data_IF_557747082960
#
_entry.id   IF_557747082960
#
_cell.length_a   1.000
_cell.length_b   1.000
_cell.length_c   1.000
_cell.angle_alpha   90.00
_cell.angle_beta   90.00
_cell.angle_gamma   90.00
#
_symmetry.space_group_name_H-M   'P 1'
#
loop_
_entity.id
_entity.type
_entity.pdbx_description
1 polymer ?
#
# COMPACT_ATOMS: atom_id res chain seq x y z
N UNK A 1 -22.82 0.99 -55.14
CA UNK A 1 -23.86 2.29 -54.78
C UNK A 1 -23.20 2.07 -53.03
N UNK A 2 -22.34 3.10 -52.92
CA UNK A 2 -21.75 2.97 -51.41
C UNK A 2 -22.78 3.32 -50.37
N UNK A 3 -23.12 2.17 -49.77
CA UNK A 3 -24.18 2.63 -48.19
C UNK A 3 -22.97 3.80 -47.48
N UNK A 4 -23.40 5.04 -47.20
CA UNK A 4 -22.73 5.70 -46.65
C UNK A 4 -23.17 5.37 -44.80
N UNK A 5 -22.42 5.79 -43.84
CA UNK A 5 -22.96 5.86 -42.48
C UNK A 5 -23.61 6.62 -42.61
N UNK A 6 -24.83 6.77 -41.62
CA UNK A 6 -25.45 7.80 -41.29
C UNK A 6 -25.13 8.96 -40.39
N UNK A 7 -24.98 10.21 -39.97
CA UNK A 7 -24.76 11.22 -39.12
C UNK A 7 -25.46 10.54 -37.74
N UNK A 8 -26.79 9.95 -38.06
CA UNK A 8 -27.24 9.39 -36.77
C UNK A 8 -27.01 8.14 -36.06
N UNK A 9 -26.38 7.16 -36.61
CA UNK A 9 -25.76 6.07 -36.34
C UNK A 9 -24.48 6.69 -35.50
N UNK A 10 -23.94 7.40 -35.96
CA UNK A 10 -22.56 8.24 -35.54
C UNK A 10 -22.76 8.26 -33.84
N UNK A 11 -23.95 9.35 -33.97
CA UNK A 11 -24.45 10.14 -32.96
C UNK A 11 -24.78 8.96 -31.60
N UNK A 12 -25.30 8.44 -31.89
CA UNK A 12 -25.97 7.72 -30.89
C UNK A 12 -24.90 6.56 -30.34
N UNK A 13 -24.09 6.04 -30.86
CA UNK A 13 -23.28 5.31 -30.71
C UNK A 13 -22.22 6.04 -30.14
N UNK A 14 -21.75 7.88 -30.31
CA UNK A 14 -20.87 7.83 -29.10
C UNK A 14 -21.60 8.31 -28.00
N UNK A 15 -22.68 8.75 -28.47
CA UNK A 15 -23.27 8.97 -26.70
C UNK A 15 -23.74 7.74 -25.90
N UNK A 16 -24.16 6.27 -26.32
CA UNK A 16 -23.85 5.09 -25.82
C UNK A 16 -22.70 4.89 -25.01
N UNK A 17 -21.41 5.37 -26.13
CA UNK A 17 -20.14 5.14 -24.99
C UNK A 17 -19.91 6.07 -24.03
N UNK A 18 -20.46 7.30 -24.42
CA UNK A 18 -20.32 8.69 -23.43
C UNK A 18 -20.91 8.16 -21.94
N UNK A 19 -21.89 7.26 -22.20
CA UNK A 19 -22.40 7.19 -20.84
C UNK A 19 -21.91 6.09 -20.01
N UNK A 20 -21.46 5.09 -20.61
CA UNK A 20 -20.70 3.96 -20.42
C UNK A 20 -19.21 4.28 -19.84
N UNK A 21 -18.30 5.07 -20.63
CA UNK A 21 -17.51 5.80 -19.77
C UNK A 21 -17.28 6.47 -19.00
N UNK A 22 -18.51 7.06 -18.36
CA UNK A 22 -18.88 8.30 -17.10
C UNK A 22 -19.04 7.21 -16.14
N UNK A 23 -19.35 6.07 -16.43
CA UNK A 23 -19.83 5.16 -15.46
C UNK A 23 -18.64 4.21 -14.41
N UNK A 24 -17.83 3.85 -15.58
CA UNK A 24 -16.84 3.24 -15.27
C UNK A 24 -15.58 3.62 -14.60
N UNK A 25 -14.93 4.95 -15.25
CA UNK A 25 -13.92 5.38 -14.48
C UNK A 25 -13.47 5.68 -13.29
N UNK A 26 -14.21 5.43 -12.27
CA UNK A 26 -14.06 5.88 -10.90
C UNK A 26 -13.99 4.32 -10.22
N UNK A 27 -14.59 3.55 -10.87
CA UNK A 27 -14.64 2.64 -9.87
C UNK A 27 -13.34 1.58 -11.06
N UNK A 28 -12.41 1.76 -12.14
CA UNK A 28 -10.90 1.45 -12.50
C UNK A 28 -10.23 2.25 -11.42
N UNK A 29 -10.07 3.03 -11.24
CA UNK A 29 -8.93 4.13 -10.02
C UNK A 29 -9.08 3.41 -8.73
N UNK A 30 -9.99 2.62 -8.26
CA UNK A 30 -10.54 1.99 -7.32
C UNK A 30 -9.28 0.89 -6.92
N UNK A 31 -10.01 -0.02 -8.33
CA UNK A 31 -9.48 -1.08 -8.47
C UNK A 31 -8.13 -1.18 -8.43
N UNK A 32 -7.38 -0.20 -9.40
CA UNK A 32 -5.79 -0.14 -9.31
C UNK A 32 -5.11 0.19 -8.40
N UNK A 33 -6.21 0.99 -7.33
CA UNK A 33 -5.17 1.27 -6.14
C UNK A 33 -4.86 0.31 -4.91
N UNK A 34 -6.37 -0.82 -5.17
CA UNK A 34 -5.97 -1.97 -4.53
C UNK A 34 -4.92 -2.75 -4.87
N UNK A 35 -4.70 -2.75 -5.94
CA UNK A 35 -3.67 -4.03 -6.87
C UNK A 35 -2.20 -3.18 -6.50
N UNK A 36 -2.01 -1.58 -6.32
CA UNK A 36 -0.91 -1.05 -5.64
C UNK A 36 -0.63 -1.29 -4.33
N UNK A 37 -1.74 -1.30 -3.30
CA UNK A 37 -1.98 -1.31 -2.29
C UNK A 37 -1.00 -3.45 -1.85
N UNK A 38 -1.52 -3.93 -2.33
CA UNK A 38 -1.22 -5.16 -2.32
C UNK A 38 0.31 -5.41 -2.41
N UNK A 39 0.69 -4.80 -3.56
CA UNK A 39 1.83 -4.63 -3.88
C UNK A 39 3.03 -4.39 -2.36
N UNK A 40 2.52 -3.25 -2.12
CA UNK A 40 3.06 -3.57 -0.80
C UNK A 40 3.64 -4.09 0.48
N UNK A 41 2.03 -4.71 0.73
CA UNK A 41 1.37 -5.71 1.42
C UNK A 41 2.79 -6.75 1.62
N UNK A 42 3.11 -7.44 -0.10
CA UNK A 42 4.16 -8.56 -0.27
C UNK A 42 5.06 -7.58 0.41
N UNK A 43 6.27 -6.82 -0.04
CA UNK A 43 6.92 -5.99 0.55
C UNK A 43 7.40 -6.46 1.67
N UNK A 44 5.99 -5.73 2.36
CA UNK A 44 6.10 -5.48 3.82
C UNK A 44 6.10 -7.42 4.93
N UNK A 45 5.53 -7.65 3.84
CA UNK A 45 6.03 -9.15 4.07
C UNK A 45 7.19 -9.72 4.33
N UNK A 46 8.17 -9.66 2.86
CA UNK A 46 9.33 -9.74 2.61
C UNK A 46 10.30 -9.32 3.72
N UNK A 47 10.15 -7.94 3.90
CA UNK A 47 10.85 -7.65 4.89
C UNK A 47 10.41 -8.34 6.04
N UNK A 48 9.37 -8.26 6.76
CA UNK A 48 8.81 -9.63 7.93
C UNK A 48 9.70 -10.85 8.09
N UNK A 49 9.35 -11.33 6.90
CA UNK A 49 10.61 -12.71 6.80
C UNK A 49 11.57 -12.74 6.91
N UNK A 50 12.40 -11.30 6.47
CA UNK A 50 13.82 -11.19 6.53
C UNK A 50 14.49 -10.81 8.08
N UNK A 51 13.40 -9.93 8.41
CA UNK A 51 14.10 -9.36 10.11
C UNK A 51 13.57 -11.11 10.68
N UNK A 52 12.84 -11.55 10.19
CA UNK A 52 12.34 -12.89 11.48
C UNK A 52 13.98 -13.53 11.34
N UNK A 53 14.59 -13.73 9.84
CA UNK A 53 16.11 -14.68 9.97
C UNK A 53 16.59 -14.10 10.53
N UNK A 54 16.76 -12.57 10.66
CA UNK A 54 17.95 -12.06 11.16
C UNK A 54 18.27 -11.35 12.21
N UNK A 55 16.84 -11.89 13.26
CA UNK A 55 16.95 -12.03 14.40
C UNK A 55 16.95 -13.92 14.87
N UNK A 56 16.80 -14.47 13.98
CA UNK A 56 16.98 -15.99 14.61
C UNK A 56 18.79 -16.51 14.53
N UNK A 57 19.49 -15.52 13.39
CA UNK A 57 20.91 -15.72 13.33
C UNK A 57 21.43 -15.08 13.92
N UNK A 58 20.92 -13.48 14.77
CA UNK A 58 21.80 -12.39 15.58
C UNK A 58 21.65 -12.42 16.62
N UNK A 59 20.46 -12.64 17.00
CA UNK A 59 19.53 -12.22 18.29
C UNK A 59 19.14 -10.84 18.03
N UNK A 60 18.96 -10.08 17.02
CA UNK A 60 18.42 -8.51 16.59
C UNK A 60 17.90 -8.43 16.02
N UNK A 61 17.13 -7.28 15.37
CA UNK A 61 16.13 -6.67 14.47
C UNK A 61 17.38 -5.82 13.57
N UNK A 62 17.51 -5.59 12.24
CA UNK A 62 18.22 -4.90 11.31
C UNK A 62 17.21 -3.28 11.43
N UNK A 63 17.82 -2.86 11.35
CA UNK A 63 17.27 -1.16 11.14
C UNK A 63 17.73 -0.46 9.59
N UNK A 64 18.48 -1.27 8.97
CA UNK A 64 19.12 -0.92 7.17
C UNK A 64 18.28 -2.24 6.53
N UNK A 65 17.84 -1.43 5.68
CA UNK A 65 17.34 -2.44 4.56
C UNK A 65 18.40 -3.19 3.30
N UNK A 66 19.09 -2.12 3.36
CA UNK A 66 20.55 -2.93 2.22
C UNK A 66 21.20 -3.94 3.22
N UNK A 67 20.59 -3.90 4.48
CA UNK A 67 21.48 -5.35 4.66
C UNK A 67 20.45 -6.73 4.63
N UNK A 68 19.43 -6.05 4.58
CA UNK A 68 18.01 -7.03 4.67
C UNK A 68 18.27 -6.97 2.72
N UNK A 69 18.47 -8.22 2.15
CA UNK A 69 18.10 -8.91 1.00
C UNK A 69 16.79 -8.68 0.44
N UNK A 70 16.14 -7.56 0.71
CA UNK A 70 14.59 -7.34 0.19
C UNK A 70 14.70 -6.40 -1.24
N UNK A 71 13.61 -7.31 -2.27
CA UNK A 71 14.03 -6.36 -3.35
C UNK A 71 13.17 -5.08 -3.49
N UNK A 72 13.64 -4.41 -3.48
CA UNK A 72 12.97 -2.39 -4.05
C UNK A 72 12.79 -2.12 -5.27
N UNK A 73 11.60 -1.71 -5.36
CA UNK A 73 11.51 -1.31 -6.47
C UNK A 73 12.28 -0.62 -7.57
N UNK A 74 12.78 -0.65 -8.60
CA UNK A 74 13.95 0.43 -9.43
C UNK A 74 13.74 1.64 -9.23
N UNK A 75 14.27 2.56 -9.07
CA UNK A 75 14.24 4.08 -8.75
C UNK A 75 14.00 4.42 -7.02
N UNK A 76 13.99 3.06 -6.03
CA UNK A 76 13.56 3.07 -4.98
C UNK A 76 15.14 4.21 -4.49
N UNK A 77 14.55 4.87 -3.70
CA UNK A 77 16.05 6.15 -3.15
C UNK A 77 15.97 5.28 -1.22
N UNK A 78 17.17 5.29 -1.60
CA UNK A 78 17.85 4.71 0.32
C UNK A 78 18.52 6.02 0.62
N UNK A 79 17.93 6.23 2.19
CA UNK A 79 18.50 7.23 2.66
C UNK A 79 19.15 6.26 4.25
N UNK A 80 20.51 6.48 4.38
CA UNK A 80 21.28 5.86 5.15
C UNK A 80 21.36 6.47 6.48
N UNK A 81 21.24 6.74 7.62
CA UNK A 81 21.58 7.33 9.16
C UNK A 81 22.24 6.22 10.30
N UNK A 82 23.31 6.40 10.32
CA UNK A 82 24.27 5.32 10.68
C UNK A 82 23.26 3.92 10.21
N UNK A 83 23.04 3.42 11.51
CA UNK A 83 22.15 2.33 10.95
C UNK A 83 20.73 1.90 10.62
N UNK A 84 20.41 3.24 10.58
CA UNK A 84 18.98 3.10 9.68
C UNK A 84 19.36 3.78 8.48
N UNK A 85 18.02 2.67 7.75
CA UNK A 85 17.60 3.41 6.43
C UNK A 85 16.62 3.33 6.17
N UNK A 86 16.46 4.45 5.30
CA UNK A 86 14.88 4.56 4.92
C UNK A 86 14.89 4.59 3.34
N UNK A 87 13.43 3.72 2.97
CA UNK A 87 13.37 3.70 2.07
C UNK A 87 12.10 4.65 0.92
N UNK A 88 12.53 5.01 0.05
CA UNK A 88 11.43 6.13 -0.59
C UNK A 88 11.08 5.17 -2.17
N UNK A 89 9.73 5.36 -2.44
CA UNK A 89 9.87 4.54 -3.53
C UNK A 89 9.30 5.77 -4.82
N UNK A 90 9.56 5.78 -6.22
CA UNK A 90 9.49 6.65 -7.21
C UNK A 90 7.66 7.06 -6.71
N UNK A 91 6.79 6.51 -6.17
CA UNK A 91 5.53 6.68 -6.09
C UNK A 91 5.28 7.93 -4.81
N UNK A 92 6.45 8.16 -4.05
CA UNK A 92 6.36 8.81 -3.08
C UNK A 92 5.83 7.87 -1.41
N UNK A 93 5.93 6.43 -1.30
CA UNK A 93 5.47 6.05 -0.09
C UNK A 93 6.31 5.78 -0.02
N UNK A 94 6.84 5.53 1.55
CA UNK A 94 8.04 5.95 2.58
C UNK A 94 7.78 4.51 3.39
N UNK A 95 9.20 3.67 3.32
CA UNK A 95 9.24 2.38 4.57
C UNK A 95 10.30 3.26 5.60
N UNK A 96 10.10 2.52 6.76
CA UNK A 96 11.23 3.05 7.39
C UNK A 96 10.96 1.33 8.71
N UNK A 97 12.10 1.69 9.61
CA UNK A 97 12.17 0.63 10.35
C UNK A 97 12.30 1.51 12.24
N UNK A 98 11.38 1.52 12.85
CA UNK A 98 11.78 2.22 14.03
C UNK A 98 11.85 1.50 15.16
N UNK A 99 13.53 1.98 15.52
CA UNK A 99 14.30 1.28 16.27
C UNK A 99 13.23 1.32 17.73
N UNK A 100 13.18 2.04 18.20
CA UNK A 100 12.17 2.60 19.76
C UNK A 100 11.15 1.11 19.91
N UNK A 101 10.28 1.35 19.12
CA UNK A 101 9.06 0.31 19.08
C UNK A 101 9.11 -0.93 18.17
N UNK A 102 10.23 -1.24 17.95
CA UNK A 102 11.14 -2.61 16.35
C UNK A 102 9.77 -2.44 15.89
N UNK A 103 9.63 -1.83 15.09
CA UNK A 103 8.46 -1.59 13.81
C UNK A 103 8.80 -1.41 12.64
N UNK A 104 7.72 -1.91 11.39
CA UNK A 104 8.61 -1.61 10.20
C UNK A 104 7.13 -0.26 10.13
N UNK A 105 7.24 0.53 9.77
CA UNK A 105 6.22 1.94 9.14
C UNK A 105 6.29 1.62 7.92
N UNK A 106 5.43 1.82 7.03
CA UNK A 106 5.32 2.59 5.94
C UNK A 106 4.04 3.90 5.69
N UNK A 107 4.78 4.69 4.80
CA UNK A 107 3.42 5.87 4.48
C UNK A 107 3.11 5.58 2.86
N UNK A 108 1.47 5.67 2.48
CA UNK A 108 1.07 5.39 1.49
C UNK A 108 0.12 6.66 1.52
N UNK A 109 -0.19 7.50 0.75
CA UNK A 109 -1.21 8.66 0.77
C UNK A 109 -1.74 9.12 1.67
N UNK A 110 -0.45 9.73 2.67
CA UNK A 110 -0.56 10.23 3.93
C UNK A 110 -1.11 9.51 5.14
N UNK A 111 -1.52 8.04 4.79
CA UNK A 111 -2.07 7.39 5.98
C UNK A 111 -0.55 6.48 6.23
N UNK A 112 -0.61 6.26 7.27
CA UNK A 112 0.72 5.66 8.17
C UNK A 112 0.02 4.28 8.83
N UNK A 113 0.66 3.61 8.32
CA UNK A 113 0.69 1.80 8.34
C UNK A 113 2.03 1.42 9.49
N UNK A 114 1.70 0.47 10.39
CA UNK A 114 2.89 0.19 11.35
C UNK A 114 2.70 -0.78 11.31
N UNK A 115 3.81 -1.86 11.19
CA UNK A 115 4.07 -3.47 11.71
C UNK A 115 4.83 -3.80 13.02
N UNK A 116 4.59 -3.74 14.42
CA UNK A 116 5.87 -4.47 15.29
C UNK A 116 5.92 -5.61 14.09
N UNK A 117 7.58 -5.85 14.62
CA UNK A 117 8.38 -6.51 14.08
C UNK A 117 8.37 -8.11 14.80
N UNK A 118 7.74 -8.04 15.78
CA UNK A 118 7.72 -9.26 16.77
C UNK A 118 6.30 -10.20 16.68
N UNK A 119 5.24 -9.27 15.94
CA UNK A 119 3.70 -9.35 15.91
C UNK A 119 3.54 -10.01 14.31
N UNK A 120 4.32 -8.88 13.76
CA UNK A 120 3.40 -9.14 12.17
C UNK A 120 2.60 -8.54 11.37
N UNK A 121 1.74 -8.43 12.64
CA UNK A 121 0.56 -7.25 12.15
C UNK A 121 0.28 -6.18 11.73
N UNK A 122 -0.02 -5.84 10.86
CA UNK A 122 -0.03 -4.66 10.26
C UNK A 122 -1.46 -4.02 10.77
N UNK A 123 -0.98 -2.36 11.24
CA UNK A 123 -1.98 -1.48 11.79
C UNK A 123 -1.77 -0.40 10.88
N UNK A 124 -3.26 0.17 10.45
CA UNK A 124 -3.49 1.49 9.67
C UNK A 124 -3.69 2.54 10.93
N UNK A 125 -3.33 3.64 10.79
CA UNK A 125 -3.48 4.97 11.87
C UNK A 125 -4.19 5.83 10.69
N UNK A 126 -5.32 5.80 11.42
CA UNK A 126 -6.25 7.06 10.89
C UNK A 126 -6.01 8.70 11.58
N UNK A 127 -5.43 8.53 12.82
CA UNK A 127 -6.00 9.41 13.94
C UNK A 127 -6.97 10.47 14.24
N UNK A 128 -8.24 9.72 14.07
CA UNK A 128 -9.47 10.08 14.39
C UNK A 128 -10.17 11.32 13.15
N UNK A 129 -9.42 11.34 11.93
CA UNK A 129 -9.49 11.88 10.80
C UNK A 129 -10.40 10.33 9.74
N UNK A 130 -11.96 11.30 9.36
CA UNK A 130 -12.63 10.61 8.62
C UNK A 130 -12.37 10.10 7.36
N UNK A 131 -11.46 10.76 6.69
CA UNK A 131 -10.77 10.80 5.78
C UNK A 131 -10.11 8.91 5.39
N UNK A 132 -9.17 9.02 6.30
CA UNK A 132 -8.41 8.37 6.31
C UNK A 132 -8.67 6.86 7.02
N UNK A 133 -9.93 6.94 8.37
CA UNK A 133 -10.55 5.96 8.43
C UNK A 133 -11.19 5.14 7.56
N UNK A 134 -12.10 5.96 6.48
CA UNK A 134 -12.64 4.94 5.85
C UNK A 134 -11.66 4.21 4.82
N UNK A 135 -10.48 4.58 4.41
CA UNK A 135 -9.52 4.18 3.58
C UNK A 135 -8.78 2.93 4.64
N UNK A 136 -8.65 3.43 6.05
CA UNK A 136 -8.28 1.99 6.42
C UNK A 136 -9.08 0.67 6.93
N UNK A 137 -10.80 1.13 6.79
CA UNK A 137 -11.84 0.28 7.25
C UNK A 137 -11.96 -0.61 5.81
N UNK A 138 -11.74 0.12 4.46
CA UNK A 138 -12.02 -0.82 3.87
C UNK A 138 -10.82 -2.09 3.32
N UNK A 139 -9.67 -1.90 4.29
CA UNK A 139 -8.38 -2.99 4.36
C UNK A 139 -8.99 -3.81 5.60
N UNK A 140 -9.51 -3.45 6.26
CA UNK A 140 -9.94 -3.91 7.62
C UNK A 140 -10.44 -5.33 7.26
N UNK A 141 -10.20 -6.30 8.42
CA UNK A 141 -11.40 -7.86 8.11
C UNK A 141 -12.93 -7.69 8.67
N UNK A 142 -13.20 -8.12 8.30
CA UNK A 142 -14.90 -8.47 9.18
C UNK A 142 -15.12 -8.29 9.94
N UNK A 143 -14.00 -9.36 10.98
CA UNK A 143 -13.74 -9.71 12.45
C UNK A 143 -13.03 -8.17 13.32
N UNK A 144 -12.21 -7.54 12.33
CA UNK A 144 -10.76 -6.89 12.99
C UNK A 144 -11.98 -5.43 13.58
N UNK A 145 -12.48 -5.13 14.48
CA UNK A 145 -12.62 -3.66 15.18
C UNK A 145 -11.65 -2.60 15.06
N UNK A 146 -11.85 -1.94 14.49
CA UNK A 146 -10.84 -0.03 14.17
C UNK A 146 -11.09 0.01 15.74
N UNK A 147 -9.63 0.67 16.29
CA UNK A 147 -9.69 1.11 17.53
C UNK A 147 -9.29 2.82 17.05
N UNK A 148 -9.44 3.47 18.55
CA UNK A 148 -10.04 5.17 17.98
C UNK A 148 -8.95 5.88 16.74
N UNK A 149 -7.62 5.12 16.77
CA UNK A 149 -6.91 5.77 15.83
C UNK A 149 -6.40 4.80 15.18
N UNK A 150 -6.19 3.69 14.96
CA UNK A 150 -5.88 2.50 14.21
C UNK A 150 -6.73 1.28 13.89
N UNK A 151 -6.51 1.11 12.86
CA UNK A 151 -7.57 -0.33 12.39
C UNK A 151 -6.44 -1.49 11.79
N UNK A 152 -6.68 -2.52 12.21
CA UNK A 152 -5.72 -4.40 12.36
C UNK A 152 -6.43 -4.02 10.55
N UNK A 153 -5.35 -4.76 9.79
CA UNK A 153 -5.79 -4.93 8.16
C UNK A 153 -5.21 -6.54 8.23
N UNK A 154 -6.31 -7.03 7.34
CA UNK A 154 -5.72 -8.20 7.00
C UNK A 154 -4.18 -8.26 5.93
N UNK A 155 -3.48 -8.84 6.90
CA UNK A 155 -2.19 -9.41 6.33
C UNK A 155 -2.94 -10.75 5.24
N UNK A 156 -2.90 -10.39 3.92
CA UNK A 156 -3.14 -11.80 3.30
C UNK A 156 -1.60 -12.40 3.45
N UNK A 157 -1.88 -13.25 4.09
CA UNK A 157 -1.06 -14.44 4.45
C UNK A 157 -1.08 -15.47 3.05
#
# INVERSE_FOLDING_TARGET
MRNGFTLVELLVVVLIIGILAGATLPQYERAVEQSRFTKYMIWVRQIHEAQKMNYTTKGNYSYNFAAMRVGFPRGTKFQTSGKFTNATLPDGTKFSINPNNNSLQFTYKDVLFNMPLSSGEVSCYHYGDPVKKKFCEHFTPEEGVCKPNACPIVTFI
#
